data_IF_215963073735
#
_entry.id   IF_215963073735
#
_cell.length_a   1.000
_cell.length_b   1.000
_cell.length_c   1.000
_cell.angle_alpha   90.00
_cell.angle_beta   90.00
_cell.angle_gamma   90.00
#
_symmetry.space_group_name_H-M   'P 1'
#
loop_
_entity.id
_entity.type
_entity.pdbx_description
1 polymer ?
#
# COMPACT_ATOMS: atom_id res chain seq x y z
N UNK A 1 -11.92 -5.74 4.09
CA UNK A 1 -10.30 -5.42 3.74
C UNK A 1 -10.17 -3.77 3.65
N UNK A 2 -9.27 -3.16 4.58
CA UNK A 2 -8.97 -1.91 3.99
C UNK A 2 -7.50 -2.12 4.01
N UNK A 3 -6.69 -1.47 3.92
CA UNK A 3 -4.64 -0.95 4.22
C UNK A 3 -4.91 0.23 4.52
N UNK A 4 -4.45 0.00 5.48
CA UNK A 4 -4.10 1.73 6.31
C UNK A 4 -2.65 1.38 6.98
N UNK A 5 -2.23 2.87 7.07
CA UNK A 5 -0.45 2.60 7.18
C UNK A 5 -0.39 2.70 8.75
N UNK A 6 0.85 1.88 8.78
CA UNK A 6 0.92 1.24 10.25
C UNK A 6 0.79 2.60 11.40
N UNK A 7 2.01 3.78 10.93
CA UNK A 7 2.33 4.58 11.87
C UNK A 7 0.96 5.23 12.15
N UNK A 8 0.23 6.22 11.20
CA UNK A 8 -1.01 6.38 11.19
C UNK A 8 -2.22 6.06 11.72
N UNK A 9 -2.60 4.51 11.05
CA UNK A 9 -3.96 4.33 11.30
C UNK A 9 -4.38 4.45 9.96
N UNK A 10 -4.12 5.63 9.40
CA UNK A 10 -5.00 5.87 7.97
C UNK A 10 -5.51 5.29 6.86
N UNK A 11 -6.58 5.10 6.45
CA UNK A 11 -6.70 4.13 5.19
C UNK A 11 -5.56 5.08 3.98
N UNK A 12 -4.79 4.01 3.31
CA UNK A 12 -4.27 4.15 1.93
C UNK A 12 -4.96 4.07 0.86
N UNK A 13 -4.70 5.01 0.36
CA UNK A 13 -5.61 5.54 -1.17
C UNK A 13 -5.13 5.13 -2.22
N UNK A 14 -5.38 5.63 -3.39
CA UNK A 14 -4.53 5.37 -4.39
C UNK A 14 -4.46 6.99 -4.66
N UNK A 15 -3.34 7.36 -5.69
CA UNK A 15 -2.88 8.78 -5.71
C UNK A 15 -2.14 9.50 -4.41
N UNK A 16 -2.33 8.78 -3.01
CA UNK A 16 -1.27 8.77 -1.90
C UNK A 16 0.57 8.79 -2.44
N UNK A 17 1.32 10.00 -1.93
CA UNK A 17 2.61 10.13 -1.91
C UNK A 17 2.95 9.23 -0.74
N UNK A 18 3.98 8.15 -0.76
CA UNK A 18 4.11 7.51 0.25
C UNK A 18 5.28 7.12 0.36
N UNK A 19 6.48 7.82 1.46
CA UNK A 19 8.19 7.28 1.43
C UNK A 19 8.48 5.73 1.54
N UNK A 20 9.18 5.45 0.42
CA UNK A 20 9.98 3.92 0.71
C UNK A 20 10.95 3.57 1.90
N UNK A 21 11.06 2.86 2.66
CA UNK A 21 12.34 2.45 3.56
C UNK A 21 13.43 3.17 3.45
N UNK A 22 13.73 3.32 1.80
CA UNK A 22 15.15 3.68 1.42
C UNK A 22 14.93 5.07 1.01
N UNK A 23 13.96 5.77 1.33
CA UNK A 23 13.87 7.28 1.37
C UNK A 23 13.36 7.79 -0.05
N UNK A 24 12.83 7.01 -0.86
CA UNK A 24 11.96 7.05 -2.44
C UNK A 24 10.81 7.38 -1.93
N UNK A 25 10.47 8.87 -2.64
CA UNK A 25 8.81 8.90 -2.89
C UNK A 25 8.06 8.45 -3.98
N UNK A 26 7.20 7.94 -3.70
CA UNK A 26 6.53 7.25 -4.72
C UNK A 26 4.84 7.16 -4.78
N UNK A 27 4.19 7.41 -5.56
CA UNK A 27 2.73 7.66 -5.36
C UNK A 27 1.91 5.96 -5.56
N UNK A 28 0.98 5.70 -5.00
CA UNK A 28 0.04 4.44 -4.50
C UNK A 28 -0.63 4.77 -5.98
N UNK A 29 -0.22 4.00 -7.04
CA UNK A 29 -1.26 3.73 -8.03
C UNK A 29 -2.57 2.77 -8.58
N UNK A 30 -2.23 1.58 -7.85
CA UNK A 30 -3.10 1.12 -7.48
C UNK A 30 -2.84 -0.15 -6.26
N UNK A 31 -3.74 -0.92 -5.98
CA UNK A 31 -4.02 -1.46 -4.27
C UNK A 31 -4.90 -3.06 -4.89
N UNK A 32 -3.90 -3.67 -4.88
CA UNK A 32 -4.85 -5.21 -5.20
C UNK A 32 -4.73 -5.86 -3.80
N UNK A 33 -6.13 -6.07 -3.63
CA UNK A 33 -6.61 -6.64 -2.16
C UNK A 33 -6.07 -8.04 -2.11
N UNK A 34 -5.64 -8.80 -1.05
CA UNK A 34 -6.02 -9.83 -1.08
C UNK A 34 -7.45 -10.90 -1.11
N UNK A 35 -7.22 -11.66 -2.45
CA UNK A 35 -8.32 -12.62 -2.15
C UNK A 35 -8.79 -13.31 -1.22
N UNK A 36 -7.59 -14.00 -0.27
CA UNK A 36 -7.98 -14.96 0.69
C UNK A 36 -7.02 -14.53 2.10
N UNK A 37 -6.93 -15.02 3.00
CA UNK A 37 -6.33 -14.88 4.25
C UNK A 37 -4.85 -15.13 3.93
N UNK A 38 -4.88 -16.26 3.63
CA UNK A 38 -3.09 -16.82 2.84
C UNK A 38 -2.76 -15.74 1.92
N UNK A 39 -2.88 -15.16 1.32
CA UNK A 39 -3.25 -13.96 0.39
C UNK A 39 -2.27 -12.90 0.69
N UNK A 40 -1.13 -12.38 0.76
CA UNK A 40 -1.08 -11.10 1.24
C UNK A 40 -1.47 -9.48 0.38
N UNK A 41 -1.39 -9.91 -0.55
CA UNK A 41 -1.74 -8.77 -1.64
C UNK A 41 -1.01 -7.91 -2.01
N UNK A 42 -0.72 -6.99 -2.71
CA UNK A 42 -0.25 -6.27 -3.42
C UNK A 42 -0.38 -4.74 -3.60
N UNK A 43 0.62 -3.89 -3.09
CA UNK A 43 0.43 -2.34 -3.32
C UNK A 43 1.71 -1.57 -4.78
N UNK A 44 1.03 -1.29 -5.72
CA UNK A 44 1.52 -0.71 -6.82
C UNK A 44 1.80 0.35 -6.50
N UNK A 45 3.10 0.82 -7.08
CA UNK A 45 3.59 2.59 -6.52
C UNK A 45 4.16 3.00 -7.58
N UNK A 46 4.19 4.11 -7.98
CA UNK A 46 5.25 4.72 -9.22
C UNK A 46 6.16 6.12 -8.89
N UNK A 47 7.27 6.23 -9.06
CA UNK A 47 8.32 7.14 -8.51
C UNK A 47 7.75 8.56 -9.49
N UNK A 48 7.84 9.39 -8.73
CA UNK A 48 7.55 10.95 -9.63
C UNK A 48 8.24 10.93 -11.02
N UNK A 49 9.39 10.50 -11.18
CA UNK A 49 10.05 10.92 -12.25
C UNK A 49 10.38 9.35 -13.13
N UNK A 50 9.61 8.69 -12.32
CA UNK A 50 9.48 7.01 -13.46
C UNK A 50 8.46 6.41 -13.44
N UNK A 51 8.47 5.86 -15.27
CA UNK A 51 6.91 5.77 -15.44
C UNK A 51 6.69 4.28 -15.33
N UNK A 52 7.82 2.96 -14.42
CA UNK A 52 7.34 1.97 -14.01
C UNK A 52 7.27 1.92 -12.84
N UNK A 53 5.74 1.27 -13.15
CA UNK A 53 4.72 0.62 -11.79
C UNK A 53 5.78 -0.29 -11.28
N UNK A 54 5.80 -0.40 -9.55
CA UNK A 54 6.03 -1.68 -8.81
C UNK A 54 5.60 -2.36 -8.04
N UNK A 55 5.21 -3.34 -8.08
CA UNK A 55 4.71 -3.52 -6.94
C UNK A 55 5.36 -4.08 -5.85
N UNK A 56 4.82 -3.47 -4.64
CA UNK A 56 5.55 -4.07 -3.41
C UNK A 56 4.69 -4.88 -2.60
N UNK A 57 4.67 -5.65 -1.64
CA UNK A 57 4.03 -5.61 -0.19
C UNK A 57 3.47 -5.03 0.78
N UNK A 58 2.67 -5.11 1.15
CA UNK A 58 1.83 -3.93 2.11
C UNK A 58 3.36 -3.64 3.46
N UNK A 59 3.55 -4.69 3.78
CA UNK A 59 4.93 -4.55 4.83
C UNK A 59 5.76 -4.07 4.44
N UNK A 60 6.70 -3.94 3.01
CA UNK A 60 7.30 -2.78 2.46
C UNK A 60 7.32 -1.62 3.08
N UNK A 61 5.52 -0.92 2.62
CA UNK A 61 5.80 0.14 2.12
C UNK A 61 5.12 0.70 3.98
N UNK A 62 5.00 -0.36 4.80
CA UNK A 62 4.66 0.27 6.22
C UNK A 62 3.04 0.15 6.21
N UNK A 63 2.85 -0.64 5.41
CA UNK A 63 0.80 -1.20 5.44
C UNK A 63 0.44 -2.01 5.80
N UNK A 64 -0.82 -2.46 6.41
CA UNK A 64 -1.52 -3.63 6.89
C UNK A 64 -2.47 -3.71 6.39
N UNK A 65 -3.01 -4.58 6.14
CA UNK A 65 -4.35 -5.03 5.97
C UNK A 65 -5.46 -5.30 6.93
N UNK A 66 -6.26 -4.43 7.32
CA UNK A 66 -6.83 -4.55 8.54
C UNK A 66 -8.63 -4.69 7.88
N UNK A 67 -9.08 -6.38 8.53
CA UNK A 67 -10.51 -6.39 8.43
C UNK A 67 -11.50 -5.59 9.43
N UNK A 68 -12.14 -4.67 8.34
CA UNK A 68 -12.90 -4.07 9.51
C UNK A 68 -14.24 -4.82 9.53
N UNK A 69 -14.15 -5.37 11.04
CA UNK A 69 -15.44 -5.60 11.27
C UNK A 69 -16.33 -4.10 11.31
N UNK A 70 -16.93 -3.95 11.01
CA UNK A 70 -18.62 -3.50 10.73
C UNK A 70 -19.37 -4.16 12.07
N UNK A 71 -19.13 -3.37 13.29
CA UNK A 71 -20.46 -3.76 14.27
C UNK A 71 -21.39 -3.02 14.12
#
# INVERSE_FOLDING_TARGET
MKLVYDKTGEEVKVGDMVKLRDGEEVEVTLIEKPHKPSSTGRVYVKAIFDLQQRGYFPSVIGTTWIEREDH
#
